data_IF_879708441914
#
_entry.id   IF_879708441914
#
_cell.length_a   1.000
_cell.length_b   1.000
_cell.length_c   1.000
_cell.angle_alpha   90.00
_cell.angle_beta   90.00
_cell.angle_gamma   90.00
#
_symmetry.space_group_name_H-M   'P 1'
#
loop_
_entity.id
_entity.type
_entity.pdbx_description
1 polymer ?
#
# COMPACT_ATOMS: atom_id res chain seq x y z
N UNK A 1 13.69 15.44 29.49
CA UNK A 1 13.46 15.24 28.86
C UNK A 1 12.33 15.31 27.52
N UNK A 2 12.86 15.03 26.23
CA UNK A 2 12.45 15.19 25.13
C UNK A 2 11.00 14.75 25.12
N UNK A 3 10.02 15.96 24.51
CA UNK A 3 8.85 15.83 24.39
C UNK A 3 8.85 14.67 22.93
N UNK A 4 6.75 14.79 22.89
CA UNK A 4 6.61 13.64 21.79
C UNK A 4 7.23 14.24 20.02
N UNK A 5 7.22 15.85 20.07
CA UNK A 5 7.25 16.58 19.15
C UNK A 5 8.23 16.60 19.02
N UNK A 6 9.48 17.08 19.72
CA UNK A 6 10.99 16.66 19.58
C UNK A 6 11.09 15.79 18.84
N UNK A 7 10.90 14.27 19.47
CA UNK A 7 11.27 13.09 19.05
C UNK A 7 11.10 13.05 17.86
N UNK A 8 9.34 13.34 17.67
CA UNK A 8 9.09 13.34 15.84
C UNK A 8 10.09 14.21 14.92
N UNK A 9 10.34 15.29 15.62
CA UNK A 9 11.42 16.31 14.55
C UNK A 9 12.83 15.61 14.33
N UNK A 10 13.12 15.04 15.59
CA UNK A 10 14.72 14.07 15.67
C UNK A 10 14.34 12.93 14.59
N UNK A 11 13.14 12.05 14.68
CA UNK A 11 12.93 11.11 13.88
C UNK A 11 13.25 11.48 12.20
N UNK A 12 12.60 12.70 11.87
CA UNK A 12 12.46 13.23 11.17
C UNK A 12 13.68 13.83 10.16
N UNK A 13 14.37 14.84 11.12
CA UNK A 13 15.94 14.89 10.92
C UNK A 13 16.90 13.91 10.71
N UNK A 14 16.53 12.66 11.07
CA UNK A 14 17.37 11.52 11.23
C UNK A 14 17.03 10.21 10.33
N UNK A 15 15.90 10.72 8.84
CA UNK A 15 15.45 9.58 8.42
C UNK A 15 15.31 8.60 9.17
N UNK A 16 14.42 8.66 10.15
CA UNK A 16 13.61 7.27 10.71
C UNK A 16 11.98 6.85 10.38
N UNK A 17 11.71 6.29 9.84
CA UNK A 17 10.22 6.37 9.32
C UNK A 17 9.96 4.77 9.43
N UNK A 18 10.58 4.12 9.69
CA UNK A 18 9.99 2.43 9.43
C UNK A 18 8.15 2.30 10.43
N UNK A 19 8.07 2.93 11.48
CA UNK A 19 6.67 2.96 12.03
C UNK A 19 5.75 3.80 11.22
N UNK A 20 6.45 4.82 11.13
CA UNK A 20 5.30 5.96 10.30
C UNK A 20 4.68 5.47 9.21
N UNK A 21 5.47 4.87 8.47
CA UNK A 21 5.39 3.82 6.83
C UNK A 21 4.77 2.77 7.30
N UNK A 22 5.03 2.06 8.23
CA UNK A 22 4.28 0.86 8.67
C UNK A 22 2.79 1.21 8.89
N UNK A 23 2.29 2.12 9.29
CA UNK A 23 1.27 2.84 10.19
C UNK A 23 0.11 3.29 8.40
N UNK A 24 1.17 4.15 7.64
CA UNK A 24 0.31 4.79 6.61
C UNK A 24 0.51 3.25 5.57
N UNK A 25 1.07 2.63 5.30
CA UNK A 25 1.01 1.08 4.53
C UNK A 25 -0.41 0.02 4.90
N UNK A 26 -0.33 0.56 5.97
CA UNK A 26 -2.09 -0.43 6.72
C UNK A 26 -2.99 0.74 6.55
N UNK A 27 -2.86 1.96 6.63
CA UNK A 27 -3.87 2.74 6.50
C UNK A 27 -4.64 3.15 4.91
N UNK A 28 -3.33 3.11 4.49
CA UNK A 28 -3.42 3.20 2.75
C UNK A 28 -4.18 1.99 1.81
N UNK A 29 -3.67 0.87 2.59
CA UNK A 29 -3.90 -0.57 2.18
C UNK A 29 -5.28 -0.24 2.69
N UNK A 30 -5.78 -0.27 3.56
CA UNK A 30 -7.41 -0.18 4.32
C UNK A 30 -8.62 0.53 2.91
N UNK A 31 -7.59 1.93 3.14
CA UNK A 31 -8.84 2.66 2.04
C UNK A 31 -8.83 1.79 0.67
N UNK A 32 -7.67 1.79 -0.09
CA UNK A 32 -7.77 1.02 -1.04
C UNK A 32 -8.13 0.22 -1.39
N UNK A 33 -8.13 -0.91 -0.83
CA UNK A 33 -8.65 -2.19 -0.27
C UNK A 33 -10.32 -1.94 -0.68
N UNK A 34 -10.95 -0.90 -0.09
CA UNK A 34 -12.08 -0.74 0.07
C UNK A 34 -12.95 -0.20 -1.69
N UNK A 35 -11.78 0.66 -2.04
CA UNK A 35 -12.16 1.32 -3.58
C UNK A 35 -11.83 0.43 -4.79
N UNK A 36 -10.89 -0.96 -4.52
CA UNK A 36 -10.64 -1.89 -5.35
C UNK A 36 -11.66 -2.76 -5.59
N UNK A 37 -12.44 -2.98 -4.11
CA UNK A 37 -13.64 -4.16 -4.06
C UNK A 37 -14.56 -3.06 -4.54
N UNK A 38 -15.23 -2.01 -4.65
CA UNK A 38 -15.92 -0.85 -4.95
C UNK A 38 -15.97 -0.90 -6.52
N UNK A 39 -14.54 -0.89 -7.17
CA UNK A 39 -14.72 -0.13 -8.74
C UNK A 39 -14.94 -1.91 -9.08
N UNK A 40 -14.16 -2.80 -8.67
CA UNK A 40 -14.08 -4.16 -9.11
C UNK A 40 -15.73 -4.90 -9.34
N UNK A 41 -16.60 -4.60 -8.17
CA UNK A 41 -17.89 -4.69 -7.89
C UNK A 41 -18.69 -4.05 -9.12
N UNK A 42 -18.77 -2.79 -8.83
CA UNK A 42 -19.26 -1.88 -10.35
C UNK A 42 -19.15 -2.09 -11.59
N UNK A 43 -17.59 -2.98 -11.94
CA UNK A 43 -17.52 -3.90 -12.68
C UNK A 43 -17.97 -5.27 -13.25
N UNK A 44 -18.47 -5.72 -12.06
CA UNK A 44 -19.39 -6.58 -11.78
C UNK A 44 -18.55 -7.95 -12.00
N UNK A 45 -16.93 -8.00 -11.07
CA UNK A 45 -15.70 -9.04 -11.58
C UNK A 45 -15.93 -9.96 -12.60
N UNK A 46 -15.81 -9.10 -13.82
CA UNK A 46 -16.44 -10.07 -14.98
C UNK A 46 -15.11 -10.86 -15.85
N UNK A 47 -13.82 -10.70 -14.95
CA UNK A 47 -12.31 -11.24 -15.07
C UNK A 47 -12.13 -11.54 -13.94
N UNK A 48 -12.01 -13.05 -13.42
CA UNK A 48 -11.67 -13.81 -12.57
C UNK A 48 -10.02 -13.50 -11.65
N UNK A 49 -9.15 -12.36 -12.36
CA UNK A 49 -8.44 -11.46 -12.36
C UNK A 49 -8.40 -10.38 -11.28
N UNK A 50 -9.53 -10.23 -11.19
CA UNK A 50 -10.05 -9.17 -10.70
C UNK A 50 -10.43 -9.37 -8.93
N UNK A 51 -10.15 -10.47 -8.85
CA UNK A 51 -10.17 -11.40 -7.59
C UNK A 51 -8.97 -10.73 -6.57
N UNK A 52 -7.66 -10.86 -7.41
CA UNK A 52 -6.00 -10.83 -7.20
C UNK A 52 -6.06 -9.71 -6.21
N UNK A 53 -6.55 -8.05 -6.49
CA UNK A 53 -6.44 -7.51 -6.01
C UNK A 53 -7.33 -7.36 -4.66
N UNK A 54 -7.60 -7.79 -4.76
CA UNK A 54 -9.55 -8.34 -3.43
C UNK A 54 -8.57 -8.72 -2.37
N UNK A 55 -7.76 -9.83 -2.65
CA UNK A 55 -7.01 -10.70 -1.39
C UNK A 55 -5.61 -10.03 -1.71
N UNK A 56 -5.04 -9.80 -2.08
CA UNK A 56 -3.35 -9.29 -1.93
C UNK A 56 -3.49 -8.30 -1.15
N UNK A 57 -4.02 -7.08 -1.71
CA UNK A 57 -3.83 -5.50 -1.06
C UNK A 57 -4.10 -5.81 0.43
N UNK A 58 -5.41 -6.03 0.78
CA UNK A 58 -5.90 -6.51 2.57
C UNK A 58 -4.34 -7.32 3.01
N UNK A 59 -3.59 -8.10 2.66
CA UNK A 59 -2.74 -8.43 3.50
C UNK A 59 -1.90 -7.28 4.21
N UNK A 60 -1.70 -6.01 3.35
CA UNK A 60 -0.63 -5.18 3.84
C UNK A 60 -1.21 -4.55 5.39
N UNK A 61 -2.80 -4.51 6.15
CA UNK A 61 -3.60 -3.99 7.06
C UNK A 61 -2.36 -4.12 8.29
N UNK A 62 -3.32 -5.85 8.14
CA UNK A 62 -2.63 -6.61 9.64
C UNK A 62 -0.62 -6.70 9.11
N UNK A 63 -0.54 -6.88 8.32
CA UNK A 63 1.40 -6.55 7.98
C UNK A 63 1.94 -5.65 8.26
N UNK A 64 1.35 -4.16 8.10
CA UNK A 64 1.70 -2.50 8.87
C UNK A 64 1.34 -2.35 10.41
N UNK A 65 -0.03 -2.89 10.33
CA UNK A 65 0.11 -2.59 12.47
C UNK A 65 1.04 -3.73 12.63
N UNK A 66 1.42 -5.23 11.99
CA UNK A 66 2.63 -5.97 12.71
C UNK A 66 3.76 -5.07 12.86
N UNK A 67 4.19 -4.60 11.68
CA UNK A 67 5.37 -4.24 12.12
C UNK A 67 5.35 -2.48 12.25
N UNK A 68 4.25 -1.90 12.51
CA UNK A 68 4.25 -0.85 14.06
C UNK A 68 4.77 -0.98 15.77
N UNK A 69 4.58 -2.45 15.72
CA UNK A 69 4.53 -3.33 16.66
C UNK A 69 6.18 -3.65 16.87
N UNK A 70 6.37 -4.58 16.27
CA UNK A 70 7.31 -5.52 16.05
C UNK A 70 8.16 -5.41 14.73
N UNK A 71 9.69 -5.11 15.19
CA UNK A 71 11.02 -4.59 14.00
C UNK A 71 10.81 -5.88 13.56
N UNK A 72 10.33 -7.21 14.13
CA UNK A 72 10.60 -8.80 13.36
C UNK A 72 9.53 -8.43 12.06
N UNK A 73 8.54 -8.53 12.60
CA UNK A 73 7.24 -8.18 11.32
C UNK A 73 7.43 -6.75 10.50
N UNK A 74 8.37 -5.71 10.62
CA UNK A 74 8.65 -4.43 9.62
C UNK A 74 9.65 -5.26 8.40
N UNK A 75 11.02 -6.15 9.28
CA UNK A 75 11.49 -6.53 8.05
C UNK A 75 11.58 -7.87 7.37
N UNK A 76 10.31 -8.29 8.04
CA UNK A 76 10.22 -10.15 7.40
C UNK A 76 8.65 -9.93 6.47
N UNK A 77 7.93 -9.81 7.64
CA UNK A 77 6.25 -9.88 6.78
C UNK A 77 5.99 -9.15 6.05
N UNK A 78 5.76 -7.56 6.26
CA UNK A 78 5.66 -6.38 5.80
C UNK A 78 6.18 -6.55 4.40
N UNK A 79 7.40 -6.56 4.40
CA UNK A 79 7.87 -6.23 3.18
C UNK A 79 7.78 -7.44 1.81
N UNK A 80 7.67 -8.93 2.55
CA UNK A 80 7.00 -9.70 1.86
C UNK A 80 5.49 -9.48 1.10
N UNK A 81 4.64 -9.02 2.13
CA UNK A 81 3.31 -8.57 1.79
C UNK A 81 3.49 -7.85 0.72
N UNK A 82 4.15 -6.55 1.29
CA UNK A 82 4.31 -5.23 0.18
C UNK A 82 4.94 -5.51 -1.14
N UNK A 83 5.75 -6.49 -0.99
CA UNK A 83 6.56 -6.76 -2.78
C UNK A 83 5.17 -6.94 -3.23
N UNK A 84 4.57 -8.14 -2.89
CA UNK A 84 3.21 -8.55 -3.58
C UNK A 84 2.05 -7.64 -4.52
N UNK A 85 2.30 -6.71 -3.64
CA UNK A 85 1.28 -5.68 -3.40
C UNK A 85 1.85 -4.82 -4.84
N UNK A 86 3.00 -4.69 -4.89
CA UNK A 86 3.78 -4.36 -6.18
C UNK A 86 3.82 -4.82 -7.33
N UNK A 87 4.28 -6.10 -7.19
CA UNK A 87 4.14 -6.92 -8.38
C UNK A 87 2.61 -6.98 -8.50
N UNK A 88 1.47 -7.02 -7.91
CA UNK A 88 0.04 -7.46 -8.48
C UNK A 88 -0.76 -6.12 -8.63
N UNK A 89 0.08 -4.59 -8.41
CA UNK A 89 -0.88 -3.04 -8.63
C UNK A 89 0.31 -3.20 -10.45
N UNK A 90 1.68 -3.27 -10.89
CA UNK A 90 2.18 -3.31 -11.68
C UNK A 90 1.33 -4.05 -13.13
N UNK A 91 1.26 -5.56 -12.44
CA UNK A 91 0.38 -6.65 -13.20
C UNK A 91 -1.35 -5.86 -13.64
N UNK A 92 -2.12 -5.39 -12.66
CA UNK A 92 -3.17 -4.72 -12.82
C UNK A 92 -3.03 -3.32 -14.06
N UNK A 93 -1.95 -2.92 -13.74
CA UNK A 93 -1.92 -1.97 -14.66
C UNK A 93 -1.91 -2.12 -15.94
N UNK A 94 -0.56 -2.68 -16.12
CA UNK A 94 -0.66 -4.01 -17.26
C UNK A 94 -2.00 -4.23 -18.13
N UNK A 95 -2.56 -4.79 -17.13
CA UNK A 95 -3.82 -5.45 -17.74
C UNK A 95 -5.49 -4.58 -17.50
N UNK A 96 -4.89 -3.30 -17.22
CA UNK A 96 -6.01 -2.38 -17.31
C UNK A 96 -5.54 -1.23 -18.73
N UNK A 97 -4.62 -1.30 -19.28
CA UNK A 97 -4.29 -0.41 -20.11
C UNK A 97 -4.60 -1.34 -20.96
N UNK A 98 -4.10 -3.11 -21.09
CA UNK A 98 -4.55 -3.61 -22.14
C UNK A 98 -6.35 -3.37 -22.22
N UNK A 99 -7.10 -3.73 -21.44
CA UNK A 99 -8.30 -3.48 -21.31
C UNK A 99 -8.96 -2.50 -22.22
N UNK A 100 -8.08 -1.43 -21.65
CA UNK A 100 -8.25 0.15 -22.33
C UNK A 100 -8.06 0.11 -24.43
N UNK A 101 -7.18 -0.03 -24.30
CA UNK A 101 -7.08 -0.79 -25.55
C UNK A 101 -7.62 -1.94 -26.94
N UNK A 102 -8.23 -2.85 -25.94
CA UNK A 102 -8.85 -3.51 -26.66
C UNK A 102 -10.19 -2.78 -26.96
N UNK A 103 -10.74 -1.68 -26.30
CA UNK A 103 -11.92 -1.09 -26.57
C UNK A 103 -12.16 -0.33 -28.20
N UNK A 104 -13.39 -0.64 -28.93
CA UNK A 104 -13.71 0.17 -30.12
C UNK A 104 -12.80 1.37 -30.08
N UNK A 105 -11.65 1.77 -30.73
CA UNK A 105 -11.21 3.18 -31.39
C UNK A 105 -9.84 3.12 -30.41
N UNK A 106 -9.07 1.82 -29.69
CA UNK A 106 -8.32 2.31 -28.74
C UNK A 106 -7.74 2.86 -27.57
N UNK A 107 -6.85 3.37 -27.65
CA UNK A 107 -6.15 4.45 -26.78
C UNK A 107 -6.84 5.74 -27.12
N UNK A 108 -8.12 6.51 -26.20
CA UNK A 108 -8.80 7.30 -26.55
C UNK A 108 -8.76 7.76 -24.83
N UNK A 109 -8.88 9.09 -25.39
CA UNK A 109 -9.44 10.17 -23.53
C UNK A 109 -10.43 9.35 -23.56
N UNK A 110 -11.79 9.25 -24.27
CA UNK A 110 -13.14 8.52 -23.89
C UNK A 110 -12.82 7.70 -23.30
N UNK A 111 -11.79 6.42 -23.90
CA UNK A 111 -11.60 5.07 -23.21
C UNK A 111 -10.78 5.14 -21.95
N UNK A 112 -9.82 6.49 -21.64
CA UNK A 112 -9.01 5.99 -20.59
C UNK A 112 -10.23 6.77 -19.27
N UNK A 113 -11.08 7.71 -19.74
CA UNK A 113 -11.84 7.73 -18.42
C UNK A 113 -13.39 7.19 -18.32
N UNK A 114 -13.91 6.09 -19.47
CA UNK A 114 -14.92 5.31 -19.51
C UNK A 114 -14.86 3.81 -19.22
N UNK A 115 -13.31 3.73 -19.28
CA UNK A 115 -12.54 2.03 -19.21
C UNK A 115 -12.13 1.73 -18.05
N UNK A 116 -11.03 0.78 -18.02
CA UNK A 116 -11.61 0.07 -16.69
C UNK A 116 -9.79 1.76 -15.84
N UNK A 117 -10.28 2.15 -14.91
CA UNK A 117 -9.39 2.62 -14.60
C UNK A 117 -7.68 3.08 -14.65
N UNK A 118 -7.18 3.65 -15.35
CA UNK A 118 -6.12 3.69 -15.95
C UNK A 118 -4.47 3.73 -15.41
N UNK A 119 -5.14 4.64 -14.10
CA UNK A 119 -3.54 4.41 -12.61
C UNK A 119 -4.11 3.68 -11.66
N UNK A 120 -5.60 3.31 -11.15
CA UNK A 120 -5.67 2.72 -9.58
C UNK A 120 -4.59 1.83 -9.21
N UNK A 121 -4.32 0.80 -10.56
CA UNK A 121 -3.25 -0.77 -9.80
C UNK A 121 -2.12 0.17 -9.32
N UNK A 122 -1.46 1.05 -10.35
CA UNK A 122 -0.58 1.80 -9.92
C UNK A 122 -0.48 2.58 -8.58
N UNK A 123 -1.56 3.31 -8.13
CA UNK A 123 -1.83 3.69 -7.08
C UNK A 123 -1.40 2.62 -6.06
N UNK A 124 -2.14 1.61 -6.24
CA UNK A 124 -1.98 0.17 -5.21
C UNK A 124 -0.58 0.00 -5.16
N UNK A 125 0.29 0.04 -5.94
CA UNK A 125 1.91 -0.07 -5.99
C UNK A 125 2.37 1.24 -4.91
N UNK A 126 1.85 2.16 -4.82
CA UNK A 126 2.23 2.94 -4.44
C UNK A 126 2.43 2.30 -2.45
N UNK A 127 0.83 1.90 -2.71
CA UNK A 127 0.68 1.71 -0.28
C UNK A 127 2.11 0.70 -0.25
N UNK A 128 2.17 -0.76 -1.35
CA UNK A 128 3.34 -1.94 -1.61
C UNK A 128 4.07 -0.94 -1.53
N UNK A 129 4.74 -0.19 -2.01
CA UNK A 129 6.04 0.65 -2.01
C UNK A 129 6.32 1.15 -0.44
N UNK A 130 5.40 1.88 0.10
CA UNK A 130 5.73 2.37 1.44
C UNK A 130 5.88 1.46 2.37
N UNK A 131 5.54 0.34 2.15
CA UNK A 131 5.52 -1.07 3.15
C UNK A 131 7.27 -1.57 2.54
N UNK A 132 7.54 -1.27 1.64
CA UNK A 132 9.07 -1.84 1.13
C UNK A 132 10.15 -0.92 1.27
N UNK A 133 10.04 0.73 1.61
CA UNK A 133 10.48 1.73 2.23
C UNK A 133 10.77 1.48 3.85
N UNK A 134 9.41 1.05 4.16
CA UNK A 134 9.45 1.15 5.76
C UNK A 134 10.54 -0.24 6.45
N UNK A 135 10.55 -1.37 5.31
CA UNK A 135 11.19 -1.78 5.97
C UNK A 135 12.85 -2.07 5.60
N UNK A 136 13.26 -0.69 4.79
CA UNK A 136 14.58 -0.02 4.70
C UNK A 136 15.16 0.76 5.50
N UNK A 137 14.08 1.84 5.89
CA UNK A 137 14.47 3.14 6.66
C UNK A 137 14.75 2.13 8.08
N UNK A 138 14.94 3.24 9.00
CA UNK A 138 15.33 3.05 10.53
C UNK A 138 13.94 3.14 11.46
N UNK A 139 13.92 2.51 12.40
CA UNK A 139 12.96 2.48 13.18
C UNK A 139 13.26 3.95 14.14
N UNK A 140 11.61 4.41 14.52
CA UNK A 140 11.17 5.89 15.10
C UNK A 140 11.60 5.40 16.64
N UNK A 141 11.63 5.75 17.36
CA UNK A 141 12.02 6.27 19.31
C UNK A 141 10.52 6.28 19.49
N UNK A 142 9.80 6.08 18.83
CA UNK A 142 8.36 7.05 19.30
C UNK A 142 7.91 5.96 20.75
N UNK A 143 7.58 6.86 21.69
CA UNK A 143 7.65 5.40 22.88
C UNK A 143 6.09 5.03 22.67
N UNK A 144 6.43 3.85 22.97
CA UNK A 144 4.42 2.78 22.91
C UNK A 144 3.77 2.49 24.53
N UNK A 145 2.68 2.48 24.40
CA UNK A 145 1.70 2.17 25.29
C UNK A 145 2.89 0.83 26.02
N UNK A 146 3.12 0.75 27.52
CA UNK A 146 3.76 -0.27 28.17
C UNK A 146 4.99 -0.64 27.60
N UNK A 147 6.39 0.28 26.69
CA UNK A 147 7.62 0.75 26.95
C UNK A 147 7.44 1.80 28.01
N UNK A 148 8.28 1.08 29.25
CA UNK A 148 8.65 2.01 30.57
C UNK A 148 10.15 2.83 29.83
N UNK A 149 9.90 4.40 30.86
CA UNK A 149 10.90 5.45 30.26
C UNK A 149 12.27 4.46 30.63
N UNK A 150 13.21 4.19 29.66
CA UNK A 150 14.44 3.46 29.95
C UNK A 150 15.18 4.87 30.16
#
# INVERSE_FOLDING_TARGET
>A
MMNVIDTALHDIRTGRFERTLSALTAAGAAVTAGEIYLSHDGASFGNKMMWWPVFVLPTAIPAGVAGFFSRRAARTVLPATSAAIVVNGVQGTYLHWRGIAQRPGGLTKYNMESGPPAFAPLLASLVGAMGLLAALLRREDLPLPGQGSR
#
